data_IF_340945291672
#
_entry.id   IF_340945291672
#
_cell.length_a   1.000
_cell.length_b   1.000
_cell.length_c   1.000
_cell.angle_alpha   90.00
_cell.angle_beta   90.00
_cell.angle_gamma   90.00
#
_symmetry.space_group_name_H-M   'P 1'
#
loop_
_entity.id
_entity.type
_entity.pdbx_description
1 polymer ?
#
# COMPACT_ATOMS: atom_id res chain seq x y z
N UNK A 1 -33.91 10.11 -16.66
CA UNK A 1 -33.31 9.90 -15.63
C UNK A 1 -32.70 8.42 -15.45
N UNK A 2 -32.08 7.51 -16.06
CA UNK A 2 -31.39 6.80 -16.74
C UNK A 2 -29.78 7.36 -17.38
N UNK A 3 -29.60 8.02 -17.33
CA UNK A 3 -28.50 9.05 -17.69
C UNK A 3 -28.10 9.30 -15.97
N UNK A 4 -28.21 9.76 -15.50
CA UNK A 4 -28.11 10.56 -13.75
C UNK A 4 -28.17 9.59 -13.04
N UNK A 5 -28.73 8.35 -13.13
CA UNK A 5 -28.36 6.82 -11.97
C UNK A 5 -27.19 6.45 -12.57
N UNK A 6 -26.66 6.41 -14.35
CA UNK A 6 -25.65 6.12 -14.76
C UNK A 6 -24.69 6.56 -14.23
N UNK A 7 -24.65 8.19 -14.22
CA UNK A 7 -23.26 8.85 -13.64
C UNK A 7 -23.03 8.68 -12.20
N UNK A 8 -24.03 8.54 -11.34
CA UNK A 8 -24.10 8.31 -9.99
C UNK A 8 -23.25 7.11 -9.54
N UNK A 9 -24.24 6.08 -10.16
CA UNK A 9 -23.22 4.53 -10.23
C UNK A 9 -22.02 4.68 -10.36
N UNK A 10 -21.30 4.98 -11.69
CA UNK A 10 -19.81 5.54 -12.05
C UNK A 10 -18.96 6.33 -11.00
N UNK A 11 -19.80 7.39 -10.20
CA UNK A 11 -19.03 8.24 -9.20
C UNK A 11 -18.92 7.21 -7.71
N UNK A 12 -19.80 6.49 -7.35
CA UNK A 12 -19.66 5.73 -6.12
C UNK A 12 -18.87 4.83 -6.56
N UNK A 13 -18.30 3.83 -7.55
CA UNK A 13 -17.54 3.36 -7.83
C UNK A 13 -16.18 3.73 -7.67
N UNK A 14 -16.16 5.17 -8.40
CA UNK A 14 -14.71 5.81 -8.38
C UNK A 14 -14.14 6.39 -6.71
N UNK A 15 -15.41 6.50 -5.84
CA UNK A 15 -15.85 6.92 -4.33
C UNK A 15 -15.21 5.26 -3.57
N UNK A 16 -15.44 4.06 -3.77
CA UNK A 16 -14.78 3.04 -3.49
C UNK A 16 -13.47 2.48 -4.13
N UNK A 17 -13.13 3.16 -5.47
CA UNK A 17 -11.94 2.75 -5.57
C UNK A 17 -10.91 3.81 -5.03
N UNK A 18 -10.95 5.04 -4.55
CA UNK A 18 -10.52 5.93 -4.05
C UNK A 18 -10.04 5.36 -2.64
N UNK A 19 -11.34 5.12 -1.89
CA UNK A 19 -11.37 4.55 -0.63
C UNK A 19 -10.16 3.72 -0.43
N UNK A 20 -10.19 2.51 -1.52
CA UNK A 20 -9.41 1.42 -1.22
C UNK A 20 -7.48 1.99 -1.62
N UNK A 21 -7.30 2.85 -2.29
CA UNK A 21 -6.19 3.13 -3.09
C UNK A 21 -5.89 3.78 -1.96
N UNK A 22 -6.47 4.69 -0.60
CA UNK A 22 -6.11 5.24 0.74
C UNK A 22 -5.77 3.75 1.75
N UNK A 23 -6.79 2.55 1.72
CA UNK A 23 -6.38 1.77 2.57
C UNK A 23 -5.20 1.09 2.21
N UNK A 24 -5.15 0.51 0.65
CA UNK A 24 -3.72 0.11 0.76
C UNK A 24 -2.67 0.89 0.87
N UNK A 25 -2.70 2.43 0.61
CA UNK A 25 -1.47 3.35 0.66
C UNK A 25 -1.01 3.04 2.21
N UNK A 26 -2.13 2.96 3.49
CA UNK A 26 -2.11 3.10 4.75
C UNK A 26 -0.93 1.76 4.95
N UNK A 27 -1.91 0.42 4.90
CA UNK A 27 -1.21 -0.79 4.57
C UNK A 27 0.39 -0.96 4.17
N UNK A 28 0.61 -0.11 2.70
CA UNK A 28 1.86 0.30 2.42
C UNK A 28 2.75 1.25 3.09
N UNK A 29 2.30 1.69 4.42
CA UNK A 29 3.01 2.22 4.74
C UNK A 29 3.83 2.00 6.04
N UNK A 30 3.33 0.82 6.11
CA UNK A 30 3.94 0.12 7.70
C UNK A 30 5.55 -0.17 7.03
N UNK A 31 6.42 0.17 7.65
CA UNK A 31 7.93 0.19 7.57
C UNK A 31 8.56 -0.92 7.84
N UNK A 32 8.87 -1.56 7.19
CA UNK A 32 9.82 -2.92 7.04
C UNK A 32 11.06 -2.21 6.96
N UNK A 33 11.58 -1.80 8.35
CA UNK A 33 12.95 -1.45 8.89
C UNK A 33 13.75 -2.28 9.41
N UNK A 34 14.76 -2.54 8.57
CA UNK A 34 16.22 -2.77 9.14
C UNK A 34 17.24 -3.00 10.32
N UNK A 35 17.07 -3.78 11.29
CA UNK A 35 18.03 -3.59 12.33
C UNK A 35 19.08 -3.46 12.08
N UNK A 36 20.19 -3.09 13.18
CA UNK A 36 21.18 -3.07 12.52
C UNK A 36 22.03 -4.21 12.21
N UNK A 37 20.99 -5.65 13.12
CA UNK A 37 22.20 -6.78 12.08
C UNK A 37 21.19 -7.30 10.90
N UNK A 38 20.29 -7.07 10.74
CA UNK A 38 19.92 -7.41 9.65
C UNK A 38 20.08 -7.56 8.19
N UNK A 39 20.14 -7.84 7.08
CA UNK A 39 20.50 -7.78 5.99
C UNK A 39 18.99 -8.02 4.91
N UNK A 40 17.62 -8.38 5.55
CA UNK A 40 16.89 -8.53 5.03
C UNK A 40 15.80 -8.71 5.71
N UNK A 41 14.54 -8.35 5.33
CA UNK A 41 13.42 -8.43 6.34
C UNK A 41 12.11 -8.20 5.64
N UNK A 42 11.26 -8.83 6.12
CA UNK A 42 9.78 -8.64 5.27
C UNK A 42 8.52 -8.57 6.22
N UNK A 43 7.60 -7.59 5.80
CA UNK A 43 6.58 -7.69 6.62
C UNK A 43 5.14 -7.70 6.23
N UNK A 44 4.59 -7.91 6.66
CA UNK A 44 2.86 -7.73 6.67
C UNK A 44 2.00 -7.03 7.17
N UNK A 45 1.31 -6.32 6.37
CA UNK A 45 0.65 -4.82 6.84
C UNK A 45 -1.06 -4.39 6.95
N UNK A 46 -1.50 -4.38 7.59
CA UNK A 46 -3.01 -4.37 7.29
C UNK A 46 -3.56 -2.84 7.43
N UNK A 47 -4.37 -2.55 6.35
CA UNK A 47 -4.91 -1.29 6.89
C UNK A 47 -6.21 -1.29 6.42
N UNK A 48 -6.95 0.25 7.17
CA UNK A 48 -8.03 0.14 6.32
C UNK A 48 -9.09 1.65 6.40
N UNK A 49 -10.11 1.91 5.33
CA UNK A 49 -10.04 3.19 5.46
C UNK A 49 -11.67 3.31 4.67
N UNK A 50 -12.11 4.06 5.07
CA UNK A 50 -14.14 4.45 4.57
C UNK A 50 -14.54 2.87 4.65
N UNK A 51 -14.60 1.97 5.03
CA UNK A 51 -15.18 0.44 5.03
C UNK A 51 -14.10 -0.23 4.22
N UNK A 52 -12.83 0.17 3.07
CA UNK A 52 -12.11 -1.13 2.60
C UNK A 52 -11.30 -0.94 3.46
N UNK A 53 -10.85 -2.33 3.20
CA UNK A 53 -9.46 -2.91 3.55
C UNK A 53 -8.19 -3.38 2.70
N UNK A 54 -7.18 -3.07 3.05
CA UNK A 54 -5.86 -3.10 2.09
C UNK A 54 -4.77 -4.25 2.98
N UNK A 55 -4.55 -5.02 2.43
CA UNK A 55 -3.45 -5.64 2.94
C UNK A 55 -2.06 -5.63 2.07
N UNK A 56 -0.97 -5.52 2.57
CA UNK A 56 0.39 -5.23 2.03
C UNK A 56 1.29 -5.95 2.34
N UNK A 57 2.22 -6.36 1.53
CA UNK A 57 3.41 -7.28 1.93
C UNK A 57 4.59 -6.36 1.83
N UNK A 58 5.67 -6.17 2.52
CA UNK A 58 6.84 -4.81 2.12
C UNK A 58 8.05 -5.89 2.29
N UNK A 59 8.95 -5.65 1.54
CA UNK A 59 10.36 -6.33 1.48
C UNK A 59 11.32 -5.35 1.85
N UNK A 60 12.54 -4.85 2.40
CA UNK A 60 13.41 -3.98 2.67
C UNK A 60 14.67 -5.01 2.53
N UNK A 61 16.03 -4.42 2.30
CA UNK A 61 16.95 -5.36 1.83
C UNK A 61 18.28 -4.36 2.16
N UNK A 62 19.45 -4.04 3.10
CA UNK A 62 20.92 -3.57 3.20
C UNK A 62 21.68 -3.62 2.08
N UNK A 63 21.86 -2.64 1.87
CA UNK A 63 22.89 -2.84 0.41
C UNK A 63 24.31 -2.05 0.85
N UNK A 64 24.49 -1.24 2.18
CA UNK A 64 25.47 -0.95 2.81
C UNK A 64 24.84 -0.41 4.72
N UNK A 65 25.68 -0.55 5.31
CA UNK A 65 25.69 0.53 6.52
C UNK A 65 25.07 2.01 6.44
N UNK A 66 24.91 2.40 5.50
CA UNK A 66 24.33 3.36 5.02
C UNK A 66 23.03 3.66 4.44
N UNK A 67 22.91 2.78 3.29
CA UNK A 67 22.40 2.00 2.06
C UNK A 67 21.05 1.27 2.58
N UNK A 68 19.77 1.10 1.71
CA UNK A 68 18.76 0.41 2.14
C UNK A 68 17.77 0.82 1.05
N UNK A 69 17.48 -0.54 0.46
CA UNK A 69 15.96 -0.35 -0.42
C UNK A 69 14.65 -1.00 0.60
N UNK A 70 13.78 -0.49 0.01
CA UNK A 70 12.28 -1.13 0.65
C UNK A 70 11.45 -0.93 -0.91
N UNK A 71 10.63 -2.35 -0.92
CA UNK A 71 9.74 -2.62 -1.71
C UNK A 71 8.31 -2.84 -0.82
N UNK A 72 6.93 -2.27 -1.21
CA UNK A 72 5.97 -3.23 -0.63
C UNK A 72 4.62 -3.32 -2.64
N UNK A 73 4.09 -4.49 -1.95
CA UNK A 73 3.12 -4.42 -2.70
C UNK A 73 1.86 -5.23 -2.06
N UNK A 74 0.61 -4.46 -2.28
CA UNK A 74 -0.75 -4.63 -1.81
C UNK A 74 -2.03 -4.84 -2.78
N UNK A 75 -2.97 -5.21 -1.86
CA UNK A 75 -4.33 -5.90 -2.74
C UNK A 75 -5.29 -5.39 -1.65
N UNK A 76 -6.54 -4.95 -2.49
CA UNK A 76 -7.66 -4.82 -1.21
C UNK A 76 -8.57 -5.27 -1.30
N UNK A 77 -9.73 -5.36 -0.83
CA UNK A 77 -10.74 -6.74 -0.43
C UNK A 77 -12.38 -5.97 -1.43
N UNK A 78 -12.17 -4.77 -1.20
CA UNK A 78 -13.45 -4.79 -2.23
C UNK A 78 -13.73 -4.04 -4.01
N UNK A 79 -12.58 -4.12 -4.47
CA UNK A 79 -12.06 -3.60 -5.79
C UNK A 79 -11.47 -4.14 -6.34
N UNK A 80 -10.37 -4.99 -5.60
CA UNK A 80 -9.01 -5.83 -6.11
C UNK A 80 -8.29 -5.03 -6.48
N UNK A 81 -8.14 -3.68 -6.22
CA UNK A 81 -7.13 -2.45 -6.34
C UNK A 81 -5.46 -3.31 -6.30
N UNK A 82 -5.02 -3.30 -6.72
CA UNK A 82 -3.53 -3.73 -6.64
C UNK A 82 -2.22 -2.18 -6.65
N UNK A 83 -1.37 -2.49 -5.52
CA UNK A 83 -0.46 -0.82 -5.48
C UNK A 83 0.29 -1.44 -4.52
N UNK A 84 1.94 -0.64 -5.90
CA UNK A 84 2.86 -1.23 -5.55
C UNK A 84 3.58 0.14 -5.06
N UNK A 85 5.30 0.01 -4.20
CA UNK A 85 6.13 0.75 -4.39
C UNK A 85 7.49 0.32 -3.83
N UNK A 86 8.29 1.21 -4.14
CA UNK A 86 9.64 1.09 -4.01
C UNK A 86 10.48 2.21 -3.79
N UNK A 87 11.52 2.08 -2.55
CA UNK A 87 12.02 3.27 -1.96
C UNK A 87 13.59 3.01 -2.13
N UNK A 88 13.95 4.12 -1.39
CA UNK A 88 15.63 3.51 -1.23
C UNK A 88 16.01 4.84 -0.80
N UNK A 89 16.74 4.50 1.10
CA UNK A 89 17.22 5.12 2.33
C UNK A 89 18.43 5.36 2.42
N UNK A 90 19.07 6.64 2.44
CA UNK A 90 20.32 6.77 2.53
C UNK A 90 20.60 7.62 4.20
N UNK A 91 21.75 6.83 4.96
CA UNK A 91 21.58 7.69 5.81
C UNK A 91 23.35 8.34 6.33
N UNK A 92 23.68 9.49 6.33
CA UNK A 92 24.83 10.39 6.45
C UNK A 92 25.51 9.71 8.13
#
# INVERSE_FOLDING_TARGET
MTALSGEVALNQEQILELNDAVAISMAMSGSTWLQQNEKFAVSANWGTFGGSNGMAFSAAGRINKKTSFNAALGVTDRTGQVGARAGVRFGW
#
